data_IF_801956415954
#
_entry.id   IF_801956415954
#
_cell.length_a   1.000
_cell.length_b   1.000
_cell.length_c   1.000
_cell.angle_alpha   90.00
_cell.angle_beta   90.00
_cell.angle_gamma   90.00
#
_symmetry.space_group_name_H-M   'P 1'
#
loop_
_entity.id
_entity.type
_entity.pdbx_description
1 polymer ?
#
# COMPACT_ATOMS: atom_id res chain seq x y z
N UNK A 1 23.25 12.97 3.28
CA UNK A 1 23.11 13.91 2.10
C UNK A 1 21.62 13.75 1.93
N UNK A 2 20.79 15.17 1.71
CA UNK A 2 19.48 14.66 1.25
C UNK A 2 19.26 14.42 -0.48
N UNK A 3 18.76 13.37 -0.65
CA UNK A 3 18.92 12.54 -1.72
C UNK A 3 17.51 12.90 -2.53
N UNK A 4 17.86 13.73 -3.17
CA UNK A 4 16.42 14.52 -4.38
C UNK A 4 15.70 13.67 -4.83
N UNK A 5 14.78 13.30 -4.81
CA UNK A 5 13.56 12.28 -5.13
C UNK A 5 13.27 13.51 -6.24
N UNK A 6 12.85 12.79 -7.74
CA UNK A 6 12.10 13.67 -8.83
C UNK A 6 10.87 12.75 -9.24
N UNK A 7 9.91 13.25 -9.62
CA UNK A 7 9.28 12.99 -10.20
C UNK A 7 8.85 13.71 -11.80
N UNK A 8 8.59 12.52 -12.54
CA UNK A 8 8.29 13.15 -14.33
C UNK A 8 6.99 13.21 -14.40
N UNK A 9 6.62 13.99 -14.96
CA UNK A 9 5.28 14.23 -15.69
C UNK A 9 5.40 14.39 -17.30
N UNK A 10 5.08 13.91 -18.11
CA UNK A 10 5.19 13.99 -19.15
C UNK A 10 4.21 13.26 -20.22
N UNK A 11 4.04 13.91 -21.27
CA UNK A 11 2.79 13.67 -22.48
C UNK A 11 3.47 12.32 -23.69
N UNK A 12 2.42 11.47 -22.99
CA UNK A 12 2.52 9.96 -23.87
C UNK A 12 3.42 10.16 -25.14
N UNK A 13 3.15 11.19 -25.92
CA UNK A 13 4.12 11.81 -27.39
C UNK A 13 5.35 11.43 -27.22
N UNK A 14 6.11 11.61 -26.19
CA UNK A 14 7.37 11.92 -25.48
C UNK A 14 7.80 10.30 -24.96
N UNK A 15 7.04 9.64 -24.17
CA UNK A 15 7.27 9.02 -23.00
C UNK A 15 7.69 7.70 -24.09
N UNK A 16 7.73 7.70 -25.22
CA UNK A 16 8.26 6.32 -25.77
C UNK A 16 9.51 6.23 -26.11
N UNK A 17 9.99 7.71 -26.66
CA UNK A 17 11.54 8.15 -26.49
C UNK A 17 12.29 8.41 -25.38
N UNK A 18 11.83 8.63 -24.02
CA UNK A 18 12.09 9.48 -22.93
C UNK A 18 12.71 8.66 -22.36
N UNK A 19 11.44 7.73 -21.90
CA UNK A 19 11.53 6.65 -20.30
C UNK A 19 12.60 5.67 -20.70
N UNK A 20 13.12 4.92 -21.85
CA UNK A 20 14.22 4.29 -21.88
C UNK A 20 15.81 4.76 -21.57
N UNK A 21 15.44 5.82 -21.96
CA UNK A 21 16.62 7.05 -21.19
C UNK A 21 17.11 7.06 -20.26
N UNK A 22 15.79 7.58 -19.71
CA UNK A 22 15.68 8.02 -18.02
C UNK A 22 15.69 7.05 -17.24
N UNK A 23 15.04 5.80 -17.24
CA UNK A 23 14.33 4.42 -16.36
C UNK A 23 15.82 4.08 -15.06
N UNK A 24 16.59 4.27 -15.53
CA UNK A 24 17.89 4.20 -14.67
C UNK A 24 18.02 4.92 -13.42
N UNK A 25 17.68 5.93 -13.92
CA UNK A 25 17.98 7.43 -12.86
C UNK A 25 17.76 7.22 -11.66
N UNK A 26 18.51 6.76 -10.21
CA UNK A 26 17.97 6.40 -8.90
C UNK A 26 17.05 7.15 -8.63
N UNK A 27 17.46 8.90 -8.94
CA UNK A 27 16.38 10.11 -8.19
C UNK A 27 14.75 9.93 -8.54
N UNK A 28 15.05 9.15 -10.16
CA UNK A 28 13.55 9.46 -10.66
C UNK A 28 12.76 8.32 -9.79
N UNK A 29 11.95 8.80 -8.96
CA UNK A 29 11.33 7.53 -8.29
C UNK A 29 9.97 7.13 -8.91
N UNK A 30 9.09 8.08 -9.58
CA UNK A 30 8.02 8.12 -10.62
C UNK A 30 7.69 8.70 -11.72
N UNK A 31 7.09 8.21 -13.34
CA UNK A 31 6.72 8.76 -14.13
C UNK A 31 5.25 8.55 -14.56
N UNK A 32 4.84 9.99 -14.54
CA UNK A 32 3.32 10.03 -14.79
C UNK A 32 3.20 10.28 -16.51
N UNK A 33 2.62 9.54 -17.03
CA UNK A 33 1.98 10.02 -18.54
C UNK A 33 0.32 10.75 -18.85
N UNK A 34 0.68 11.40 -19.36
CA UNK A 34 -0.44 12.21 -20.04
C UNK A 34 -0.86 12.09 -21.24
N UNK A 35 -2.16 11.86 -21.36
CA UNK A 35 -2.45 11.40 -22.93
C UNK A 35 -3.97 11.84 -23.08
N UNK A 36 -5.04 12.62 -23.58
CA UNK A 36 -6.66 12.90 -23.62
C UNK A 36 -7.08 11.14 -24.10
N UNK A 37 -6.30 10.75 -25.11
CA UNK A 37 -6.84 9.35 -25.77
C UNK A 37 -6.29 8.38 -25.16
N UNK A 38 -7.01 7.48 -24.62
CA UNK A 38 -6.20 6.32 -23.80
C UNK A 38 -6.27 5.07 -25.65
N UNK A 39 -4.51 4.80 -25.33
CA UNK A 39 -3.86 4.46 -26.71
C UNK A 39 -4.36 2.68 -26.59
N UNK A 40 -4.86 2.02 -27.11
CA UNK A 40 -5.11 0.73 -27.40
C UNK A 40 -4.58 -0.01 -27.08
N UNK A 41 -3.02 -0.04 -26.65
CA UNK A 41 -2.10 -0.66 -26.72
C UNK A 41 -1.19 -0.23 -25.50
N UNK A 42 -1.28 -0.48 -24.47
CA UNK A 42 -0.79 -0.39 -23.64
C UNK A 42 0.92 -1.43 -23.08
N UNK A 43 1.23 -2.47 -23.63
CA UNK A 43 2.00 -3.38 -23.10
C UNK A 43 3.47 -2.88 -22.99
N UNK A 44 3.65 -1.85 -23.51
CA UNK A 44 5.51 -1.47 -23.64
C UNK A 44 5.34 -0.79 -22.08
N UNK A 45 4.12 -0.01 -21.47
CA UNK A 45 4.49 0.62 -19.94
C UNK A 45 4.60 -0.75 -18.92
N UNK A 46 3.95 -1.70 -19.24
CA UNK A 46 4.50 -2.84 -17.68
C UNK A 46 6.01 -3.05 -17.76
N UNK A 47 6.44 -2.84 -18.87
CA UNK A 47 8.00 -3.48 -18.73
C UNK A 47 8.81 -2.15 -17.54
N UNK A 48 8.74 -0.89 -17.27
CA UNK A 48 8.68 -0.28 -16.62
C UNK A 48 8.38 0.15 -15.22
N UNK A 49 8.99 -0.28 -13.88
CA UNK A 49 8.29 -0.57 -13.33
C UNK A 49 8.22 1.03 -12.47
N UNK A 50 8.80 2.18 -12.61
CA UNK A 50 8.96 3.60 -12.16
C UNK A 50 7.69 4.32 -12.85
N UNK A 51 6.86 3.63 -13.62
CA UNK A 51 6.20 4.72 -14.91
C UNK A 51 4.99 4.08 -13.79
N UNK A 52 4.05 5.12 -13.16
CA UNK A 52 2.93 4.92 -12.13
C UNK A 52 1.61 4.33 -13.38
N UNK A 53 1.24 5.11 -14.27
CA UNK A 53 0.41 5.19 -15.11
C UNK A 53 0.42 6.18 -16.75
N UNK A 54 -0.98 5.91 -17.71
CA UNK A 54 -1.36 6.57 -18.19
C UNK A 54 -2.40 7.46 -17.62
N UNK A 55 -2.61 8.73 -17.66
CA UNK A 55 -3.76 9.20 -17.14
C UNK A 55 -4.69 10.39 -18.47
N UNK A 56 -6.15 10.14 -18.39
CA UNK A 56 -6.36 10.94 -19.58
C UNK A 56 -6.98 12.12 -19.04
N UNK A 57 -6.54 12.60 -17.02
CA UNK A 57 -7.10 13.84 -16.62
C UNK A 57 -6.17 14.15 -15.80
N UNK A 58 -5.71 15.47 -15.55
CA UNK A 58 -4.67 16.17 -14.75
C UNK A 58 -5.76 15.93 -13.38
N UNK A 59 -6.84 15.93 -12.73
CA UNK A 59 -7.42 15.57 -11.95
C UNK A 59 -7.02 14.45 -11.24
N UNK A 60 -6.99 13.48 -12.05
CA UNK A 60 -6.22 11.86 -11.80
C UNK A 60 -4.87 11.69 -11.38
N UNK A 61 -4.37 12.60 -12.29
CA UNK A 61 -2.55 12.53 -12.15
C UNK A 61 -2.49 13.31 -10.61
N UNK A 62 -3.11 14.59 -9.94
CA UNK A 62 -3.25 14.95 -8.94
C UNK A 62 -3.27 14.41 -7.56
N UNK A 63 -4.79 13.26 -7.92
CA UNK A 63 -5.03 12.55 -6.71
C UNK A 63 -4.09 11.67 -6.61
N UNK A 64 -3.24 10.94 -7.66
CA UNK A 64 -2.49 10.00 -7.58
C UNK A 64 -1.56 10.41 -6.55
N UNK A 65 -0.99 11.69 -7.21
CA UNK A 65 0.04 12.84 -6.43
C UNK A 65 0.07 13.01 -4.95
N UNK A 66 -1.43 13.41 -4.35
CA UNK A 66 -2.08 13.24 -2.97
C UNK A 66 -1.67 12.64 -2.49
N UNK A 67 -2.41 11.09 -3.00
CA UNK A 67 -1.63 9.33 -2.38
C UNK A 67 -0.55 9.55 -2.25
N UNK A 68 0.09 9.17 -2.62
CA UNK A 68 1.95 9.09 -3.41
C UNK A 68 2.66 10.00 -2.28
N UNK A 69 2.11 11.35 -2.23
CA UNK A 69 2.58 11.98 -0.76
C UNK A 69 2.38 11.56 0.36
N UNK A 70 1.00 11.65 0.36
CA UNK A 70 0.42 11.23 1.63
C UNK A 70 0.84 9.53 2.70
N UNK A 71 1.08 8.74 1.27
CA UNK A 71 1.73 7.66 1.81
C UNK A 71 3.14 7.48 2.35
N UNK A 72 4.14 8.56 1.84
CA UNK A 72 5.76 9.02 2.52
C UNK A 72 5.45 9.55 3.61
N UNK A 73 4.46 10.64 4.13
CA UNK A 73 4.02 11.06 4.71
C UNK A 73 3.72 9.97 6.40
N UNK A 74 2.86 9.29 5.99
CA UNK A 74 2.11 8.18 6.59
C UNK A 74 2.97 6.66 6.90
N UNK A 75 4.06 6.52 5.90
CA UNK A 75 5.51 5.67 6.15
C UNK A 75 5.89 6.18 7.19
N UNK A 76 5.49 7.49 7.79
CA UNK A 76 6.41 8.20 8.81
C UNK A 76 5.86 8.52 9.59
N UNK A 77 4.64 7.91 9.85
CA UNK A 77 3.29 8.57 10.92
C UNK A 77 2.58 7.18 10.90
N UNK A 78 3.11 6.41 12.35
CA UNK A 78 2.12 5.70 13.08
C UNK A 78 0.75 5.43 12.50
N UNK A 79 0.04 4.49 12.03
CA UNK A 79 -1.63 3.86 11.14
C UNK A 79 -2.37 4.72 12.15
N UNK A 80 -2.41 5.64 11.45
CA UNK A 80 -4.11 6.86 11.80
C UNK A 80 -4.60 6.13 11.14
N UNK A 81 -5.75 5.10 11.53
CA UNK A 81 -6.82 5.09 10.65
C UNK A 81 -8.56 5.78 10.89
N UNK A 82 -8.32 7.17 11.08
CA UNK A 82 -9.33 7.76 11.01
C UNK A 82 -8.91 8.72 9.37
N UNK A 83 -9.97 8.75 8.55
CA UNK A 83 -10.50 9.50 7.40
C UNK A 83 -10.16 11.03 7.66
N UNK A 84 -9.55 11.48 6.62
CA UNK A 84 -9.46 13.05 6.82
C UNK A 84 -9.95 13.89 6.26
N UNK A 85 -11.16 13.20 5.74
CA UNK A 85 -12.06 14.27 4.88
C UNK A 85 -13.56 14.30 5.27
N UNK A 86 -12.96 14.30 7.15
CA UNK A 86 -14.01 14.76 8.37
C UNK A 86 -13.05 16.22 8.67
N UNK A 87 -12.59 16.62 8.05
CA UNK A 87 -12.11 18.34 8.62
C UNK A 87 -13.46 19.17 8.11
N UNK A 88 -14.86 18.75 8.16
CA UNK A 88 -15.91 19.97 8.57
C UNK A 88 -15.82 20.54 10.44
N UNK A 89 -15.31 21.25 10.86
CA UNK A 89 -15.66 21.77 11.82
C UNK A 89 -17.03 21.70 12.39
N UNK A 90 -18.21 21.63 11.57
CA UNK A 90 -19.31 21.59 12.29
C UNK A 90 -19.68 20.36 12.19
N UNK A 91 -19.18 19.19 11.88
CA UNK A 91 -19.31 17.35 12.13
C UNK A 91 -18.63 17.22 13.80
N UNK A 92 -20.24 17.14 14.14
CA UNK A 92 -20.54 16.69 15.58
C UNK A 92 -19.10 15.78 16.06
N UNK A 93 -18.68 15.66 17.31
CA UNK A 93 -18.67 14.73 17.88
C UNK A 93 -18.83 13.12 18.16
N UNK A 94 -20.21 13.09 17.77
CA UNK A 94 -21.20 12.62 17.53
C UNK A 94 -21.27 11.34 16.26
N UNK A 95 -20.18 11.99 15.14
CA UNK A 95 -20.11 10.77 14.29
C UNK A 95 -18.80 10.68 14.47
N UNK A 96 -18.24 9.91 15.39
CA UNK A 96 -17.11 9.06 15.66
C UNK A 96 -17.66 8.67 14.40
N UNK A 97 -16.79 7.78 13.18
CA UNK A 97 -16.68 7.03 12.29
C UNK A 97 -17.25 5.46 12.97
N UNK A 98 -17.95 4.68 12.44
CA UNK A 98 -18.22 3.55 13.54
C UNK A 98 -16.94 2.85 13.01
N UNK A 99 -16.02 2.95 12.68
CA UNK A 99 -14.76 2.51 11.76
C UNK A 99 -13.74 2.95 13.61
N UNK A 100 -13.45 3.78 13.90
CA UNK A 100 -13.19 4.33 15.43
C UNK A 100 -13.74 3.38 16.16
N UNK A 101 -14.87 3.22 16.54
CA UNK A 101 -15.28 2.28 17.56
C UNK A 101 -15.15 0.88 17.00
N UNK A 102 -15.48 0.30 16.16
CA UNK A 102 -14.56 -1.00 16.07
C UNK A 102 -12.88 -0.97 15.67
N UNK A 103 -12.41 0.03 15.28
CA UNK A 103 -11.08 -0.11 15.60
C UNK A 103 -9.92 -0.24 17.12
N UNK A 104 -11.01 0.55 18.24
CA UNK A 104 -10.92 0.82 19.32
C UNK A 104 -10.95 -1.07 19.94
N UNK A 105 -12.12 -1.03 19.58
CA UNK A 105 -12.77 -2.77 20.17
C UNK A 105 -11.42 -3.30 19.69
N UNK A 106 -11.42 -3.43 18.53
CA UNK A 106 -10.01 -4.28 17.81
C UNK A 106 -9.18 -4.35 18.60
N UNK A 107 -8.64 -3.06 19.17
CA UNK A 107 -7.42 -2.75 19.51
C UNK A 107 -7.11 -2.93 21.01
N UNK A 108 -8.41 -3.09 21.72
CA UNK A 108 -8.67 -3.87 23.13
C UNK A 108 -8.38 -4.99 23.01
N UNK A 109 -9.28 -5.72 21.96
CA UNK A 109 -9.40 -7.13 21.89
C UNK A 109 -7.75 -7.85 21.61
N UNK A 110 -7.10 -6.91 20.74
CA UNK A 110 -5.81 -7.49 20.63
C UNK A 110 -5.05 -7.14 21.84
N UNK A 111 -4.99 -6.31 22.55
CA UNK A 111 -4.32 -5.96 23.60
C UNK A 111 -4.50 -7.44 24.72
N UNK A 112 -5.19 -7.21 25.03
CA UNK A 112 -6.00 -8.47 26.07
C UNK A 112 -6.19 -9.91 25.32
N UNK A 113 -5.48 -10.15 24.43
CA UNK A 113 -5.47 -11.10 23.85
C UNK A 113 -3.89 -11.85 24.13
N UNK A 114 -4.03 -12.54 25.82
CA UNK A 114 -2.60 -13.47 25.64
C UNK A 114 -2.57 -14.46 25.08
N UNK A 115 -1.45 -13.56 24.42
CA UNK A 115 -1.00 -14.56 23.00
C UNK A 115 0.33 -16.10 23.96
N UNK A 116 0.05 -16.61 23.83
CA UNK A 116 0.75 -17.93 23.71
C UNK A 116 1.18 -18.84 22.81
N UNK A 117 2.15 -19.83 22.72
CA UNK A 117 2.63 -20.22 21.56
C UNK A 117 1.45 -21.41 20.87
N UNK A 118 0.34 -21.62 21.91
CA UNK A 118 -0.79 -22.45 21.29
C UNK A 118 -1.56 -21.52 20.46
N UNK A 119 -1.90 -20.27 20.31
CA UNK A 119 -2.09 -19.74 20.08
C UNK A 119 -2.19 -19.32 18.71
N UNK A 120 -0.96 -19.06 18.45
CA UNK A 120 -0.32 -19.36 16.94
C UNK A 120 -0.70 -20.94 16.40
N UNK A 121 -0.86 -21.73 17.08
CA UNK A 121 -0.74 -23.13 16.51
C UNK A 121 -1.82 -23.48 15.86
N UNK A 122 -3.19 -22.66 16.73
CA UNK A 122 -4.26 -22.62 16.88
C UNK A 122 -4.88 -22.28 15.17
N UNK A 123 -4.38 -21.06 15.35
CA UNK A 123 -4.25 -20.28 14.30
C UNK A 123 -3.73 -21.08 12.60
N UNK A 124 -2.68 -21.82 13.08
CA UNK A 124 -2.42 -22.16 11.96
C UNK A 124 -2.52 -23.56 11.48
N UNK A 125 -3.11 -24.24 12.26
CA UNK A 125 -4.33 -25.29 12.73
C UNK A 125 -5.15 -25.17 11.55
N UNK A 126 -5.98 -24.40 11.74
CA UNK A 126 -7.23 -23.48 11.17
C UNK A 126 -7.05 -23.45 9.79
N UNK A 127 -6.02 -22.74 9.57
CA UNK A 127 -5.37 -22.09 8.14
C UNK A 127 -4.99 -23.96 7.30
N UNK A 128 -4.66 -24.63 8.22
CA UNK A 128 -4.37 -25.94 7.37
C UNK A 128 -5.71 -26.70 7.15
N UNK A 129 -6.64 -26.87 7.50
CA UNK A 129 -7.73 -27.17 7.19
C UNK A 129 -8.73 -26.30 6.42
N UNK A 130 -8.80 -25.20 6.62
CA UNK A 130 -9.18 -24.60 5.40
C UNK A 130 -8.83 -24.15 4.01
N UNK A 131 -7.08 -24.85 4.22
CA UNK A 131 -6.55 -24.76 2.62
C UNK A 131 -6.23 -26.26 2.85
N UNK A 132 -6.82 -27.98 3.03
CA UNK A 132 -6.23 -28.82 3.30
C UNK A 132 -5.34 -28.93 1.85
N UNK A 133 -6.43 -28.81 0.72
CA UNK A 133 -6.44 -29.43 -0.85
C UNK A 133 -5.04 -28.10 -1.42
N UNK A 134 -4.49 -27.15 -0.73
CA UNK A 134 -3.54 -26.38 -1.69
C UNK A 134 -2.32 -26.58 -0.84
N UNK A 135 -1.00 -27.38 -1.39
CA UNK A 135 0.20 -27.57 -0.64
C UNK A 135 0.87 -26.25 -1.09
N UNK A 136 0.75 -25.21 -1.76
CA UNK A 136 1.36 -24.07 -2.00
C UNK A 136 0.86 -23.36 -0.96
N UNK A 137 -0.08 -22.99 -0.26
CA UNK A 137 -0.78 -22.59 1.07
C UNK A 137 -0.02 -23.37 2.26
N UNK A 138 -0.45 -24.57 2.18
CA UNK A 138 0.39 -25.03 3.13
C UNK A 138 1.63 -24.89 3.60
N UNK A 139 2.39 -25.17 2.53
CA UNK A 139 3.86 -24.43 2.38
C UNK A 139 4.03 -23.03 3.10
N UNK A 140 3.50 -22.11 3.10
CA UNK A 140 3.83 -20.87 3.45
C UNK A 140 2.81 -20.79 4.80
N UNK A 141 1.83 -21.63 5.38
CA UNK A 141 1.46 -21.73 6.80
C UNK A 141 2.85 -22.10 7.32
N UNK A 142 3.41 -23.51 6.71
CA UNK A 142 4.67 -24.12 7.73
C UNK A 142 5.89 -23.05 8.20
N UNK A 143 6.03 -22.00 6.81
CA UNK A 143 6.69 -21.32 6.84
C UNK A 143 6.87 -20.23 7.80
N UNK A 144 5.25 -19.12 8.29
CA UNK A 144 4.78 -18.44 8.83
C UNK A 144 5.13 -19.20 10.64
N UNK A 145 4.75 -20.34 10.80
CA UNK A 145 4.75 -20.95 12.20
C UNK A 145 5.99 -20.99 12.29
N UNK A 146 6.90 -21.51 11.80
CA UNK A 146 8.49 -21.26 11.96
C UNK A 146 9.14 -20.49 12.22
N UNK A 147 8.84 -19.31 11.36
CA UNK A 147 9.25 -17.78 11.41
C UNK A 147 9.02 -16.91 12.50
N UNK A 148 7.46 -17.33 13.05
CA UNK A 148 6.97 -16.36 13.79
C UNK A 148 7.77 -16.30 15.20
N UNK A 149 7.77 -17.84 15.44
CA UNK A 149 8.50 -18.00 17.19
C UNK A 149 10.69 -17.54 16.94
N UNK A 150 11.16 -17.38 16.02
CA UNK A 150 12.04 -16.59 15.42
C UNK A 150 12.50 -15.47 15.64
N UNK A 151 11.34 -14.46 15.33
CA UNK A 151 11.20 -12.94 15.55
C UNK A 151 10.94 -12.70 16.96
N UNK A 152 11.45 -11.96 18.01
CA UNK A 152 11.03 -11.29 19.22
C UNK A 152 10.12 -10.03 19.10
N UNK A 153 8.92 -10.52 19.95
CA UNK A 153 7.99 -9.50 19.45
C UNK A 153 8.42 -7.94 19.61
N UNK A 154 8.33 -6.73 18.86
CA UNK A 154 9.03 -5.47 19.25
C UNK A 154 8.37 -4.81 20.15
N UNK A 155 9.15 -4.73 20.86
CA UNK A 155 9.22 -4.18 22.67
C UNK A 155 9.32 -2.93 22.39
#
# INVERSE_FOLDING_TARGET
>A
MNHLKLVLIISYAYACCTIPCIHDIPQLEAIYIFFQDIPYHEQWIKHWPKVIGIFNQVSSICESLKIAVRRRDEDKLSVSMVSIDDTDPNKSLHQLDQSFMYTQLLKEIILDLNYDEKSIKDLTQYFREEYADNEYQLKFINEFEQDYFKETPIR
#
